data_IF_419887142603
#
_entry.id   IF_419887142603
#
_cell.length_a   1.000
_cell.length_b   1.000
_cell.length_c   1.000
_cell.angle_alpha   90.00
_cell.angle_beta   90.00
_cell.angle_gamma   90.00
#
_symmetry.space_group_name_H-M   'P 1'
#
loop_
_entity.id
_entity.type
_entity.pdbx_description
1 polymer ?
#
# COMPACT_ATOMS: atom_id res chain seq x y z
N UNK A 1 -5.12 58.58 41.36
CA UNK A 1 -4.91 59.68 41.83
C UNK A 1 -5.92 60.56 42.11
N UNK A 2 -6.31 60.77 43.32
CA UNK A 2 -7.39 61.60 43.30
C UNK A 2 -6.43 63.22 43.81
N UNK A 3 -6.96 64.35 43.55
CA UNK A 3 -6.27 65.57 43.71
C UNK A 3 -7.04 66.32 44.31
N UNK A 4 -7.64 67.22 45.18
CA UNK A 4 -8.00 68.03 45.74
C UNK A 4 -7.58 69.58 45.03
N UNK A 5 -8.28 70.76 45.49
CA UNK A 5 -7.90 71.95 44.25
C UNK A 5 -7.82 73.14 45.23
N UNK A 6 -7.21 72.27 46.88
CA UNK A 6 -6.70 72.74 48.10
C UNK A 6 -8.14 73.77 48.15
N UNK A 7 -7.58 74.92 49.06
CA UNK A 7 -8.72 76.05 49.78
C UNK A 7 -9.27 76.72 48.68
N UNK A 8 -8.88 77.12 47.62
CA UNK A 8 -8.81 77.93 46.50
C UNK A 8 -10.58 76.86 45.57
N UNK A 9 -10.39 75.98 46.04
CA UNK A 9 -11.17 74.79 44.77
C UNK A 9 -10.65 74.22 43.26
N UNK A 10 -9.27 75.01 43.01
CA UNK A 10 -8.60 75.15 41.59
C UNK A 10 -7.50 74.20 41.83
N UNK A 11 -7.65 72.89 40.90
CA UNK A 11 -6.71 71.78 40.26
C UNK A 11 -5.32 72.89 39.40
N UNK A 12 -5.40 73.90 38.89
CA UNK A 12 -4.34 74.50 38.36
C UNK A 12 -3.53 75.27 39.02
N UNK A 13 -4.18 75.86 40.58
CA UNK A 13 -3.10 76.30 41.46
C UNK A 13 -2.33 75.06 42.33
N UNK A 14 -1.54 74.81 41.62
CA UNK A 14 -0.60 73.58 41.99
C UNK A 14 -0.41 73.70 43.67
N UNK A 15 0.11 74.70 44.32
CA UNK A 15 0.60 74.51 45.85
C UNK A 15 0.27 74.32 46.52
N UNK A 16 -1.19 74.48 47.08
CA UNK A 16 -2.33 73.89 47.93
C UNK A 16 -3.03 72.83 47.50
N UNK A 17 -3.18 72.25 46.45
CA UNK A 17 -3.59 71.23 46.29
C UNK A 17 -2.97 70.02 47.47
N UNK A 18 -3.92 68.91 47.75
CA UNK A 18 -3.16 67.80 47.95
C UNK A 18 -3.50 66.60 47.32
N UNK A 19 -2.74 65.79 46.69
CA UNK A 19 -3.10 64.61 46.38
C UNK A 19 -3.02 63.41 46.64
N UNK A 20 -3.92 62.55 46.99
CA UNK A 20 -3.78 61.32 47.38
C UNK A 20 -3.66 59.71 46.58
N UNK A 21 -3.11 59.27 46.07
CA UNK A 21 -2.73 57.55 45.25
C UNK A 21 -3.41 57.01 46.17
N UNK A 22 -4.27 56.36 45.83
CA UNK A 22 -5.23 55.04 46.10
C UNK A 22 -4.32 53.83 44.84
N UNK A 23 -3.78 53.68 45.48
CA UNK A 23 -3.81 51.45 45.14
C UNK A 23 -4.80 50.78 45.77
N UNK A 24 -5.41 49.66 44.79
CA UNK A 24 -5.79 48.86 45.15
C UNK A 24 -5.38 47.65 44.50
N UNK A 25 -5.44 46.39 44.89
CA UNK A 25 -4.58 45.49 44.09
C UNK A 25 -5.99 44.73 43.57
N UNK A 26 -6.29 44.60 42.46
CA UNK A 26 -6.44 43.51 41.52
C UNK A 26 -6.29 42.19 41.42
N UNK A 27 -6.55 41.37 42.67
CA UNK A 27 -6.69 39.90 42.26
C UNK A 27 -6.96 39.31 40.72
N UNK A 28 -6.25 38.74 40.56
CA UNK A 28 -7.00 38.18 39.43
C UNK A 28 -7.05 36.86 39.64
N UNK A 29 -7.66 35.84 39.59
CA UNK A 29 -7.48 34.87 39.84
C UNK A 29 -7.36 33.06 38.54
N UNK A 30 -6.66 32.72 38.29
CA UNK A 30 -6.36 31.99 37.31
C UNK A 30 -7.90 30.93 37.63
N UNK A 31 -8.24 31.21 36.11
CA UNK A 31 -9.27 29.92 36.44
C UNK A 31 -8.77 29.06 35.31
N UNK A 32 -9.10 27.50 35.92
CA UNK A 32 -9.00 26.41 34.85
C UNK A 32 -9.65 26.39 33.76
N UNK A 33 -9.01 26.10 32.80
CA UNK A 33 -9.85 26.11 31.14
C UNK A 33 -9.91 24.55 30.87
N UNK A 34 -10.98 24.42 30.28
CA UNK A 34 -11.37 22.65 29.68
C UNK A 34 -10.29 22.17 28.92
N UNK A 35 -9.72 21.11 29.09
CA UNK A 35 -8.63 20.31 28.27
C UNK A 35 -9.29 20.15 26.55
N UNK A 36 -8.47 20.11 25.59
CA UNK A 36 -8.46 20.12 24.36
C UNK A 36 -8.16 18.47 24.01
N UNK A 37 -9.04 18.21 23.23
CA UNK A 37 -8.81 17.05 22.15
C UNK A 37 -9.23 16.68 20.70
N UNK A 38 -8.90 16.61 20.04
CA UNK A 38 -9.66 16.52 18.37
C UNK A 38 -10.82 16.01 17.78
N UNK A 39 -11.54 15.82 17.22
CA UNK A 39 -12.38 15.24 17.31
C UNK A 39 -11.88 13.48 16.59
N UNK A 40 -12.54 12.70 16.93
CA UNK A 40 -12.52 11.47 16.19
C UNK A 40 -13.32 10.94 15.10
N UNK A 41 -12.75 10.22 14.46
CA UNK A 41 -13.44 9.52 12.81
C UNK A 41 -14.33 8.06 13.23
N UNK A 42 -15.34 7.89 12.84
CA UNK A 42 -15.83 6.39 13.03
C UNK A 42 -15.36 5.31 12.72
N UNK A 43 -15.59 4.15 12.75
CA UNK A 43 -14.75 2.81 11.89
C UNK A 43 -15.86 2.01 11.78
N UNK A 44 -15.23 1.35 10.33
CA UNK A 44 -16.34 0.38 9.96
C UNK A 44 -14.77 -0.42 9.54
N UNK A 45 -14.95 -1.74 10.20
CA UNK A 45 -14.10 -3.11 10.48
C UNK A 45 -14.76 -4.11 9.96
N UNK A 46 -14.23 -5.13 9.43
CA UNK A 46 -14.86 -6.96 9.29
C UNK A 46 -14.85 -7.46 10.20
N UNK A 47 -15.71 -8.39 10.45
CA UNK A 47 -15.83 -8.90 11.41
C UNK A 47 -14.41 -10.07 11.22
N UNK A 48 -13.60 -10.54 12.66
CA UNK A 48 -12.53 -10.84 12.85
C UNK A 48 -10.98 -10.33 12.50
N UNK A 49 -11.48 -8.46 12.44
CA UNK A 49 -10.35 -8.04 12.59
C UNK A 49 -9.58 -8.29 13.33
N UNK A 50 -7.91 -8.06 13.00
CA UNK A 50 -6.86 -7.62 14.20
C UNK A 50 -7.07 -6.52 14.76
N UNK A 51 -5.95 -6.47 15.68
CA UNK A 51 -5.70 -5.19 16.61
C UNK A 51 -6.27 -3.97 16.25
N UNK A 52 -6.18 -3.26 16.39
CA UNK A 52 -7.04 -1.67 15.88
C UNK A 52 -5.66 -0.82 17.06
N UNK A 53 -5.29 0.59 16.23
CA UNK A 53 -4.67 1.36 16.43
C UNK A 53 -5.87 3.01 16.49
N UNK A 54 -5.67 3.29 17.23
CA UNK A 54 -6.56 4.90 16.93
C UNK A 54 -5.84 5.90 18.01
N UNK A 55 -4.82 6.65 16.71
CA UNK A 55 -4.22 8.09 16.77
C UNK A 55 -4.68 8.86 17.16
N UNK A 56 -5.02 9.68 18.45
CA UNK A 56 -5.10 11.05 19.11
C UNK A 56 -4.41 12.03 19.11
N UNK A 57 -4.86 12.90 18.45
CA UNK A 57 -4.19 14.55 18.88
C UNK A 57 -4.88 15.48 19.33
N UNK A 58 -4.00 16.42 19.31
CA UNK A 58 -4.66 17.75 20.37
C UNK A 58 -4.75 17.54 21.47
N UNK A 59 -4.52 16.87 22.09
CA UNK A 59 -4.26 16.37 24.01
C UNK A 59 -3.52 17.89 23.91
N UNK A 60 -4.49 19.01 24.91
CA UNK A 60 -3.66 19.69 26.01
C UNK A 60 -4.40 20.11 26.97
N UNK A 61 -4.30 20.84 27.75
CA UNK A 61 -4.46 21.47 29.46
C UNK A 61 -5.75 22.61 28.61
N UNK A 62 -5.69 23.13 27.93
CA UNK A 62 -6.74 24.15 27.20
C UNK A 62 -6.22 25.01 27.75
N UNK A 63 -6.29 26.24 27.04
CA UNK A 63 -6.04 28.02 27.50
C UNK A 63 -4.23 28.20 27.14
N UNK A 64 -3.57 27.01 26.58
CA UNK A 64 -2.13 27.56 27.15
C UNK A 64 -1.52 27.17 28.34
N UNK A 65 -2.72 26.59 29.16
CA UNK A 65 -1.78 25.93 30.73
C UNK A 65 -1.22 24.78 30.22
N UNK A 66 -0.60 24.44 31.43
CA UNK A 66 0.65 23.53 31.81
C UNK A 66 0.12 22.46 33.12
N UNK A 67 -0.83 21.88 32.62
CA UNK A 67 -1.41 20.23 33.74
C UNK A 67 -1.00 19.38 33.43
N UNK A 68 -1.38 18.31 34.27
CA UNK A 68 -0.75 16.82 34.04
C UNK A 68 -1.82 16.28 33.67
N UNK A 69 -2.06 15.27 32.79
CA UNK A 69 -3.26 14.90 31.88
C UNK A 69 -3.58 13.83 32.11
N UNK A 70 -5.15 13.26 32.62
CA UNK A 70 -5.47 11.74 32.12
C UNK A 70 -5.79 11.49 30.84
N UNK A 71 -5.52 10.43 30.05
CA UNK A 71 -6.67 9.71 29.07
C UNK A 71 -7.32 8.51 29.52
N UNK A 72 -8.77 8.38 29.60
CA UNK A 72 -9.05 7.31 29.54
C UNK A 72 -10.13 6.93 28.54
N UNK A 73 -10.57 5.60 28.30
CA UNK A 73 -11.72 4.91 26.86
C UNK A 73 -12.67 4.04 27.59
N UNK A 74 -13.63 4.43 27.27
CA UNK A 74 -14.87 3.03 27.68
C UNK A 74 -15.39 3.15 26.77
N UNK A 75 -15.91 1.46 26.19
CA UNK A 75 -16.92 0.92 25.42
C UNK A 75 -18.10 0.94 25.74
N UNK A 76 -19.30 1.10 25.00
CA UNK A 76 -20.57 1.12 25.25
C UNK A 76 -20.96 -0.20 24.67
N UNK A 77 -20.43 -1.34 24.80
CA UNK A 77 -20.47 -3.03 24.35
C UNK A 77 -19.27 -3.77 24.33
N UNK A 78 -18.76 -3.90 26.08
CA UNK A 78 -17.40 -4.72 25.90
C UNK A 78 -17.70 -6.44 25.61
N UNK A 79 -18.81 -6.88 25.08
CA UNK A 79 -18.68 -7.61 24.54
C UNK A 79 -18.66 -7.94 22.97
N UNK A 80 -18.53 -6.75 22.48
CA UNK A 80 -18.18 -6.46 20.72
C UNK A 80 -16.98 -5.87 21.23
N UNK A 81 -16.38 -4.76 21.48
CA UNK A 81 -15.17 -4.06 22.00
C UNK A 81 -15.05 -4.23 23.78
N UNK A 82 -13.97 -4.91 23.98
CA UNK A 82 -13.50 -4.29 24.97
C UNK A 82 -12.70 -3.02 25.91
N UNK A 83 -12.93 -2.32 26.82
CA UNK A 83 -12.58 -1.30 26.79
C UNK A 83 -10.68 -0.91 26.53
N UNK A 84 -11.11 0.12 25.83
CA UNK A 84 -9.30 -0.06 24.71
C UNK A 84 -8.50 0.47 25.53
N UNK A 85 -7.01 -0.11 25.83
CA UNK A 85 -6.05 0.19 26.35
C UNK A 85 -5.80 1.37 25.93
N UNK A 86 -5.62 2.64 26.66
CA UNK A 86 -4.62 3.91 26.57
C UNK A 86 -3.48 3.50 26.78
N UNK A 87 -2.65 4.45 25.54
CA UNK A 87 -1.28 4.58 25.96
C UNK A 87 -0.91 5.79 25.57
N UNK A 88 -1.08 6.63 26.89
CA UNK A 88 -0.42 8.24 26.69
C UNK A 88 0.28 8.55 27.82
N UNK A 89 1.26 9.45 27.49
CA UNK A 89 2.09 10.08 28.91
C UNK A 89 1.74 11.44 28.70
N UNK A 90 1.57 11.63 30.01
CA UNK A 90 1.24 13.20 30.03
C UNK A 90 2.74 13.95 30.07
N UNK A 91 2.45 15.00 29.92
CA UNK A 91 1.75 16.36 28.86
C UNK A 91 1.97 15.83 27.63
N UNK A 92 2.13 14.65 26.71
CA UNK A 92 2.32 14.76 25.43
C UNK A 92 1.12 15.31 24.81
N UNK A 93 1.19 15.38 23.47
CA UNK A 93 -0.30 16.27 22.77
C UNK A 93 -0.61 15.14 21.93
N UNK A 94 0.00 13.99 21.80
CA UNK A 94 -0.47 12.96 21.34
C UNK A 94 -0.70 11.31 22.39
N UNK A 95 -1.36 10.37 21.53
CA UNK A 95 -1.82 9.14 22.24
C UNK A 95 -2.24 8.15 21.62
N UNK A 96 -2.19 7.09 21.92
CA UNK A 96 -3.23 6.02 21.44
C UNK A 96 -3.80 5.32 21.50
N UNK A 97 -5.58 4.79 21.18
CA UNK A 97 -6.49 3.46 21.51
C UNK A 97 -5.84 2.56 21.39
N UNK A 98 -5.96 1.68 21.65
CA UNK A 98 -5.58 -0.10 21.55
C UNK A 98 -6.67 -0.76 21.56
N UNK A 99 -7.44 -1.82 20.68
CA UNK A 99 -8.25 -2.24 20.91
C UNK A 99 -8.58 -3.22 19.65
N UNK A 100 -9.02 -4.68 20.31
CA UNK A 100 -9.41 -5.44 19.51
C UNK A 100 -11.10 -6.10 19.35
N UNK A 101 -11.37 -6.25 17.97
CA UNK A 101 -13.20 -6.80 18.43
C UNK A 101 -12.87 -8.29 18.64
N UNK A 102 -13.86 -8.49 19.42
CA UNK A 102 -14.45 -9.63 20.21
C UNK A 102 -14.81 -10.31 18.56
N UNK A 103 -13.77 -11.44 18.26
CA UNK A 103 -14.21 -12.99 17.66
C UNK A 103 -15.04 -13.21 17.37
N UNK A 104 -15.73 -12.90 16.26
CA UNK A 104 -17.24 -13.77 15.27
C UNK A 104 -18.20 -12.95 15.93
N UNK A 105 -17.93 -11.27 16.79
CA UNK A 105 -19.38 -10.67 16.97
C UNK A 105 -19.20 -9.72 15.90
N UNK A 106 -20.22 -9.37 15.76
CA UNK A 106 -21.32 -8.27 14.82
C UNK A 106 -21.46 -6.93 15.76
N UNK A 107 -21.65 -5.99 15.67
CA UNK A 107 -22.24 -4.72 16.26
C UNK A 107 -22.09 -3.44 15.80
N UNK A 108 -22.17 -2.70 16.39
CA UNK A 108 -21.89 -1.53 16.57
C UNK A 108 -21.52 -0.82 18.16
N UNK A 109 -20.73 -0.12 18.41
CA UNK A 109 -20.28 0.17 19.79
C UNK A 109 -20.26 1.55 19.65
N UNK A 110 -20.35 2.63 20.54
CA UNK A 110 -19.36 3.67 20.71
C UNK A 110 -18.26 3.94 21.78
N UNK A 111 -17.51 4.18 21.43
CA UNK A 111 -15.96 4.87 22.46
C UNK A 111 -15.91 5.80 22.45
N UNK A 112 -16.16 5.99 23.81
CA UNK A 112 -16.19 6.94 24.82
C UNK A 112 -14.68 7.62 24.87
N UNK A 113 -14.21 8.85 24.92
CA UNK A 113 -12.86 8.96 25.51
C UNK A 113 -12.55 10.41 25.83
N UNK A 114 -11.99 10.32 27.06
CA UNK A 114 -12.26 11.42 28.09
C UNK A 114 -10.80 11.97 28.56
N UNK A 115 -10.26 13.19 27.98
CA UNK A 115 -9.12 13.42 28.77
C UNK A 115 -9.30 14.93 29.67
N UNK A 116 -9.21 14.22 30.93
CA UNK A 116 -9.31 14.76 32.33
C UNK A 116 -7.59 15.63 32.62
N UNK A 117 -7.73 17.17 33.14
CA UNK A 117 -6.62 17.78 33.74
C UNK A 117 -6.42 17.90 35.03
N UNK A 118 -5.49 18.14 36.08
CA UNK A 118 -5.44 18.30 36.95
C UNK A 118 -5.20 19.44 38.00
N UNK A 119 -6.31 20.85 37.23
CA UNK A 119 -6.88 21.39 38.12
C UNK A 119 -5.48 22.12 38.23
N UNK A 120 -6.15 23.72 38.92
CA UNK A 120 -5.06 24.56 39.10
C UNK A 120 -4.10 23.92 40.37
N UNK A 121 -4.71 23.10 41.33
CA UNK A 121 -3.53 22.55 42.33
C UNK A 121 -2.57 21.32 41.25
N UNK A 122 -2.69 20.82 40.66
CA UNK A 122 -2.23 20.30 39.29
C UNK A 122 -2.40 18.56 39.59
N UNK A 123 -3.45 18.14 40.23
CA UNK A 123 -3.70 16.94 40.96
C UNK A 123 -4.71 16.48 40.81
N UNK A 124 -4.68 15.21 39.75
CA UNK A 124 -6.07 14.11 39.05
C UNK A 124 -6.08 13.59 40.47
N UNK A 125 -6.04 13.31 41.79
CA UNK A 125 -6.83 12.53 42.17
C UNK A 125 -7.63 14.12 42.97
N UNK A 126 -7.48 14.95 42.94
CA UNK A 126 -8.48 16.18 43.78
C UNK A 126 -9.57 17.27 42.71
N UNK A 127 -10.94 16.18 42.20
CA UNK A 127 -11.40 16.58 40.89
C UNK A 127 -12.10 17.77 41.48
N UNK A 128 -11.94 18.02 42.53
CA UNK A 128 -12.60 19.14 42.40
C UNK A 128 -12.06 20.75 41.54
N UNK A 129 -11.59 20.72 41.02
CA UNK A 129 -10.97 21.64 40.13
C UNK A 129 -10.31 21.19 38.55
N UNK A 130 -10.11 19.92 38.76
CA UNK A 130 -10.39 18.89 37.09
C UNK A 130 -11.71 19.33 36.14
N UNK A 131 -11.19 19.91 35.03
CA UNK A 131 -12.07 19.89 33.77
C UNK A 131 -11.41 18.81 33.12
N UNK A 132 -12.30 18.40 32.49
CA UNK A 132 -12.68 17.47 31.65
C UNK A 132 -13.44 17.68 29.99
N UNK A 133 -13.11 17.00 29.07
CA UNK A 133 -13.46 17.09 27.56
C UNK A 133 -13.50 15.34 27.25
N UNK A 134 -14.94 15.29 26.54
CA UNK A 134 -14.94 13.91 26.11
C UNK A 134 -15.40 13.95 24.64
N UNK A 135 -14.84 12.99 23.74
CA UNK A 135 -14.88 12.49 22.14
C UNK A 135 -15.52 11.15 22.11
N UNK A 136 -16.73 10.89 21.47
CA UNK A 136 -17.01 9.64 21.13
C UNK A 136 -16.91 9.68 19.62
N UNK A 137 -16.64 8.24 19.60
CA UNK A 137 -16.65 7.64 17.91
C UNK A 137 -17.59 6.71 17.82
N UNK A 138 -17.84 5.80 16.68
CA UNK A 138 -18.52 4.82 16.54
C UNK A 138 -17.96 3.69 16.15
N UNK A 139 -18.14 2.36 16.15
CA UNK A 139 -17.08 1.32 15.85
C UNK A 139 -18.18 0.36 15.31
N UNK A 140 -18.51 0.18 14.27
CA UNK A 140 -19.31 -0.55 13.63
C UNK A 140 -18.60 -2.27 13.12
N UNK A 141 -18.44 -3.60 13.61
CA UNK A 141 -18.30 -4.67 12.95
C UNK A 141 -19.02 -5.35 12.51
N UNK A 142 -18.61 -5.89 10.98
CA UNK A 142 -19.89 -6.79 10.39
C UNK A 142 -19.18 -7.35 9.06
N UNK A 143 -19.80 -8.33 8.78
CA UNK A 143 -19.10 -9.39 7.74
C UNK A 143 -19.35 -8.87 6.36
N UNK A 144 -18.47 -8.43 5.97
CA UNK A 144 -18.14 -7.79 4.43
C UNK A 144 -18.44 -8.13 3.37
N UNK A 145 -18.46 -7.57 2.68
CA UNK A 145 -18.34 -7.93 0.99
C UNK A 145 -16.99 -8.07 0.39
N UNK A 146 -16.61 -8.92 -0.77
CA UNK A 146 -15.22 -8.26 -0.95
C UNK A 146 -15.60 -8.35 -2.92
N UNK A 147 -15.05 -7.58 -3.56
CA UNK A 147 -14.62 -7.32 -4.56
C UNK A 147 -13.42 -7.47 -5.15
N UNK A 148 -12.89 -8.18 -6.00
CA UNK A 148 -11.55 -8.74 -6.22
C UNK A 148 -11.21 -8.95 -8.02
N UNK A 149 -10.57 -7.92 -8.51
CA UNK A 149 -10.06 -7.40 -9.76
C UNK A 149 -8.58 -8.59 -9.88
N UNK A 150 -9.09 -9.56 -11.38
CA UNK A 150 -7.84 -10.15 -11.66
C UNK A 150 -7.82 -10.08 -13.01
N UNK A 151 -6.43 -10.07 -13.79
CA UNK A 151 -6.51 -9.62 -14.85
C UNK A 151 -5.84 -10.99 -15.57
N UNK A 152 -6.53 -11.41 -16.61
CA UNK A 152 -6.11 -13.01 -17.24
C UNK A 152 -5.71 -12.66 -18.73
N UNK A 153 -5.26 -13.63 -19.56
CA UNK A 153 -4.79 -13.60 -20.87
C UNK A 153 -6.58 -14.35 -21.51
N UNK A 154 -7.15 -15.33 -20.80
CA UNK A 154 -8.10 -15.95 -21.24
C UNK A 154 -9.33 -16.27 -20.19
N UNK A 155 -10.29 -16.02 -20.65
CA UNK A 155 -11.38 -15.92 -19.29
C UNK A 155 -11.39 -17.10 -18.32
N UNK A 156 -11.48 -16.69 -17.22
CA UNK A 156 -11.22 -18.11 -16.59
C UNK A 156 -12.79 -19.00 -16.92
N UNK A 157 -12.72 -20.15 -16.57
CA UNK A 157 -13.98 -21.28 -16.60
C UNK A 157 -14.18 -21.16 -15.34
N UNK A 158 -16.13 -21.22 -14.78
CA UNK A 158 -16.34 -21.12 -13.98
C UNK A 158 -17.48 -22.14 -14.12
N UNK A 159 -18.14 -23.01 -12.66
CA UNK A 159 -19.63 -23.42 -12.80
C UNK A 159 -20.56 -22.87 -13.52
N UNK A 160 -21.58 -23.75 -13.22
CA UNK A 160 -22.91 -23.18 -13.70
C UNK A 160 -23.92 -22.28 -13.44
N UNK A 161 -23.11 -21.50 -12.17
CA UNK A 161 -23.44 -20.42 -11.53
C UNK A 161 -22.10 -19.23 -11.70
N UNK A 162 -21.18 -19.48 -12.56
CA UNK A 162 -20.51 -18.53 -12.73
C UNK A 162 -19.52 -18.74 -11.24
N UNK A 163 -19.23 -19.29 -10.12
CA UNK A 163 -18.48 -19.41 -9.23
C UNK A 163 -16.93 -20.43 -9.28
N UNK A 164 -16.06 -19.90 -8.49
CA UNK A 164 -15.06 -20.92 -8.51
C UNK A 164 -14.48 -20.57 -7.09
N UNK A 165 -13.63 -21.89 -6.77
CA UNK A 165 -13.62 -21.76 -4.94
C UNK A 165 -12.01 -20.82 -4.58
N UNK A 166 -11.58 -20.94 -5.82
CA UNK A 166 -9.92 -20.09 -6.13
C UNK A 166 -9.87 -19.31 -6.89
N UNK A 167 -9.71 -18.02 -6.47
CA UNK A 167 -9.24 -16.67 -7.64
C UNK A 167 -8.09 -17.27 -8.48
N UNK A 168 -8.57 -16.78 -10.17
CA UNK A 168 -7.95 -17.12 -10.94
C UNK A 168 -6.23 -16.61 -10.63
N UNK A 169 -4.96 -16.58 -10.69
CA UNK A 169 -4.17 -15.84 -10.88
C UNK A 169 -3.88 -14.15 -11.43
N UNK A 170 -3.17 -14.09 -11.34
CA UNK A 170 -3.07 -12.56 -11.67
C UNK A 170 -2.15 -12.50 -12.79
N UNK A 171 -2.37 -12.18 -13.75
CA UNK A 171 -1.45 -11.59 -14.60
C UNK A 171 -0.14 -10.47 -14.54
N UNK A 172 0.70 -10.46 -13.69
CA UNK A 172 1.69 -9.14 -13.32
C UNK A 172 2.20 -8.91 -14.90
N UNK A 173 2.38 -9.32 -15.53
CA UNK A 173 2.73 -8.32 -16.70
C UNK A 173 1.98 -8.90 -17.79
N UNK A 174 1.67 -7.55 -19.19
CA UNK A 174 0.96 -7.93 -20.16
C UNK A 174 1.64 -6.87 -21.17
N UNK A 175 1.80 -7.62 -22.15
CA UNK A 175 2.67 -6.93 -23.26
C UNK A 175 1.51 -6.27 -24.61
N UNK A 176 1.70 -4.86 -24.43
CA UNK A 176 1.24 -4.04 -24.97
C UNK A 176 0.13 -4.40 -26.75
N UNK A 177 0.49 -5.39 -27.20
CA UNK A 177 -0.41 -6.19 -28.36
C UNK A 177 -1.10 -7.58 -27.59
N UNK A 178 -1.23 -7.96 -26.45
CA UNK A 178 -2.01 -9.05 -26.02
C UNK A 178 -2.97 -8.30 -25.93
N UNK A 179 -4.53 -8.93 -25.98
CA UNK A 179 -5.76 -8.77 -25.42
C UNK A 179 -5.63 -9.73 -24.06
N UNK A 180 -6.46 -9.27 -23.02
CA UNK A 180 -6.75 -9.58 -21.92
C UNK A 180 -7.93 -9.22 -21.47
N UNK A 181 -8.59 -9.95 -20.66
CA UNK A 181 -9.52 -9.44 -19.59
C UNK A 181 -9.42 -8.99 -17.94
N UNK A 182 -10.28 -8.17 -17.69
CA UNK A 182 -10.15 -8.15 -16.24
C UNK A 182 -11.60 -8.91 -15.90
N UNK A 183 -11.53 -9.50 -15.09
CA UNK A 183 -12.12 -10.22 -14.20
C UNK A 183 -12.76 -9.51 -12.80
N UNK A 184 -13.85 -9.10 -12.61
CA UNK A 184 -14.16 -8.80 -11.83
C UNK A 184 -15.13 -9.99 -10.73
N UNK A 185 -14.73 -10.14 -9.50
CA UNK A 185 -15.52 -11.15 -8.64
C UNK A 185 -15.78 -10.63 -7.55
N UNK A 186 -16.59 -11.49 -6.70
CA UNK A 186 -17.38 -10.79 -5.85
C UNK A 186 -17.83 -12.00 -4.52
N UNK A 187 -18.12 -11.56 -3.54
CA UNK A 187 -18.11 -12.71 -2.11
C UNK A 187 -18.97 -11.72 -0.85
N UNK A 188 -19.38 -12.12 -0.37
CA UNK A 188 -19.88 -11.95 0.91
C UNK A 188 -19.93 -13.20 2.05
N UNK A 189 -19.53 -12.52 3.35
CA UNK A 189 -19.36 -13.29 4.38
C UNK A 189 -20.56 -13.43 5.46
N UNK A 190 -21.31 -12.32 4.29
CA UNK A 190 -22.93 -12.15 5.37
C UNK A 190 -23.83 -13.79 4.75
N UNK A 191 -23.77 -14.68 5.76
CA UNK A 191 -24.60 -16.04 5.50
C UNK A 191 -25.84 -15.73 5.99
N UNK A 192 -26.34 -14.96 6.66
CA UNK A 192 -27.73 -14.24 7.18
C UNK A 192 -28.37 -13.60 5.39
N UNK A 193 -27.49 -13.15 4.95
CA UNK A 193 -28.05 -12.32 3.28
C UNK A 193 -28.51 -12.99 2.37
N UNK A 194 -28.62 -14.10 2.10
CA UNK A 194 -28.65 -14.86 1.50
C UNK A 194 -27.68 -14.77 -0.31
N UNK A 195 -26.82 -14.64 0.38
CA UNK A 195 -26.05 -13.98 -0.85
C UNK A 195 -25.73 -12.60 -1.54
N UNK A 196 -25.45 -12.28 -2.59
CA UNK A 196 -25.34 -11.36 -3.41
C UNK A 196 -26.61 -11.28 -4.25
N UNK A 197 -26.95 -10.34 -4.65
CA UNK A 197 -28.48 -9.94 -5.46
C UNK A 197 -27.95 -9.02 -6.75
N UNK A 198 -27.53 -7.89 -6.41
CA UNK A 198 -26.83 -6.96 -7.18
C UNK A 198 -25.41 -6.65 -6.94
N UNK A 199 -24.68 -5.95 -8.19
CA UNK A 199 -23.27 -5.35 -8.07
C UNK A 199 -23.65 -4.11 -8.70
N UNK A 200 -22.92 -3.20 -8.65
CA UNK A 200 -23.01 -1.71 -9.20
C UNK A 200 -21.38 -1.16 -9.24
N UNK A 201 -20.89 -1.08 -10.62
CA UNK A 201 -19.15 -0.42 -9.96
C UNK A 201 -19.27 0.11 -11.60
N UNK A 202 -18.40 1.61 -11.15
CA UNK A 202 -17.68 1.98 -12.08
C UNK A 202 -16.22 2.09 -12.00
N UNK A 203 -15.54 1.77 -13.65
CA UNK A 203 -14.09 1.32 -13.48
C UNK A 203 -13.22 2.67 -14.50
N UNK A 204 -11.77 3.14 -13.95
CA UNK A 204 -11.07 3.72 -14.62
C UNK A 204 -10.30 2.75 -15.25
N UNK A 205 -10.01 2.95 -16.78
CA UNK A 205 -8.38 2.62 -17.15
C UNK A 205 -7.86 3.70 -17.92
N UNK A 206 -6.51 3.24 -18.34
CA UNK A 206 -5.42 4.43 -19.20
C UNK A 206 -6.10 4.18 -20.61
N UNK A 207 -6.87 4.63 -21.19
CA UNK A 207 -6.90 4.32 -22.87
C UNK A 207 -6.00 4.98 -23.55
N UNK A 208 -5.28 5.67 -23.42
CA UNK A 208 -3.69 5.47 -24.11
C UNK A 208 -3.40 4.39 -24.05
N UNK A 209 -3.21 3.80 -23.35
CA UNK A 209 -2.71 2.21 -23.55
C UNK A 209 -3.06 0.90 -24.09
N UNK A 210 -4.68 0.95 -23.67
CA UNK A 210 -5.64 0.04 -24.37
C UNK A 210 -6.63 0.27 -24.12
N UNK A 211 -7.80 -0.36 -24.93
CA UNK A 211 -9.29 0.31 -25.08
C UNK A 211 -9.85 -1.10 -24.67
N UNK A 212 -10.83 -0.66 -23.88
CA UNK A 212 -11.92 -1.25 -23.40
C UNK A 212 -13.09 -1.66 -24.93
N UNK A 213 -13.05 -2.64 -24.77
CA UNK A 213 -13.98 -3.16 -26.65
C UNK A 213 -15.22 -4.08 -26.53
N UNK A 214 -15.43 -4.60 -24.97
CA UNK A 214 -16.62 -5.26 -24.15
C UNK A 214 -16.68 -5.26 -23.17
N UNK A 215 -17.85 -5.79 -22.39
CA UNK A 215 -17.81 -6.71 -21.49
C UNK A 215 -18.81 -7.94 -21.35
N UNK A 216 -18.34 -8.53 -20.04
CA UNK A 216 -20.09 -9.75 -20.32
C UNK A 216 -19.80 -10.24 -18.97
N UNK A 217 -21.65 -10.07 -18.53
CA UNK A 217 -21.51 -10.25 -16.75
C UNK A 217 -21.37 -12.04 -17.05
N UNK A 218 -21.41 -12.61 -15.49
CA UNK A 218 -20.86 -13.57 -15.00
C UNK A 218 -22.72 -14.32 -15.34
N UNK A 219 -22.63 -15.85 -14.94
CA UNK A 219 -23.96 -16.59 -15.44
C UNK A 219 -25.35 -16.07 -14.82
N UNK A 220 -24.65 -15.76 -13.40
CA UNK A 220 -25.72 -15.53 -12.78
C UNK A 220 -26.16 -14.35 -12.83
N UNK A 221 -25.56 -13.80 -13.32
CA UNK A 221 -26.46 -11.96 -13.62
C UNK A 221 -26.57 -11.47 -14.72
N UNK A 222 -28.38 -12.24 -15.08
CA UNK A 222 -28.81 -11.92 -16.46
C UNK A 222 -29.95 -11.05 -15.67
N UNK A 223 -30.41 -10.30 -15.40
CA UNK A 223 -31.87 -9.38 -14.82
C UNK A 223 -31.14 -8.02 -15.08
N UNK A 224 -31.43 -7.00 -15.47
CA UNK A 224 -31.15 -5.50 -15.16
C UNK A 224 -29.42 -5.13 -15.70
N UNK A 225 -29.08 -5.26 -16.64
CA UNK A 225 -27.89 -5.65 -17.25
C UNK A 225 -28.08 -3.71 -17.99
N UNK A 226 -26.84 -3.37 -16.97
CA UNK A 226 -26.42 -2.42 -17.49
C UNK A 226 -24.95 -1.93 -17.51
N UNK A 227 -24.34 -0.76 -18.50
CA UNK A 227 -22.59 -0.86 -18.83
C UNK A 227 -22.58 0.10 -19.95
N UNK A 228 -21.84 0.80 -20.21
CA UNK A 228 -21.41 1.51 -20.87
C UNK A 228 -19.64 1.82 -21.00
N UNK A 229 -19.20 1.64 -22.18
CA UNK A 229 -18.01 1.95 -22.14
C UNK A 229 -17.72 3.46 -22.99
N UNK A 230 -16.96 4.12 -22.33
CA UNK A 230 -16.61 5.84 -22.59
C UNK A 230 -15.02 5.38 -22.89
N UNK A 231 -14.68 4.93 -24.14
CA UNK A 231 -13.28 4.70 -23.87
C UNK A 231 -12.14 6.17 -24.63
N UNK A 232 -12.99 7.27 -24.82
CA UNK A 232 -12.49 8.82 -24.62
C UNK A 232 -11.86 9.28 -23.42
N UNK A 233 -12.56 8.95 -22.65
CA UNK A 233 -12.21 9.08 -20.95
C UNK A 233 -11.63 8.01 -20.21
N UNK A 234 -11.47 6.65 -20.88
CA UNK A 234 -11.16 5.36 -20.01
C UNK A 234 -12.07 5.15 -18.90
N UNK A 235 -13.24 4.85 -19.48
CA UNK A 235 -14.03 4.79 -18.16
C UNK A 235 -15.32 3.22 -18.60
N UNK A 236 -15.10 2.64 -17.90
CA UNK A 236 -16.25 1.65 -17.57
C UNK A 236 -17.37 2.24 -16.60
N UNK A 237 -18.43 3.03 -17.79
CA UNK A 237 -19.13 3.25 -16.64
C UNK A 237 -21.09 2.65 -16.55
N UNK A 238 -21.47 3.23 -15.03
CA UNK A 238 -22.87 2.49 -15.01
C UNK A 238 -22.28 0.64 -15.12
N UNK A 239 -21.75 -0.02 -14.67
CA UNK A 239 -21.59 -1.62 -15.05
C UNK A 239 -22.32 -2.44 -13.64
N UNK A 240 -23.68 -2.64 -13.81
CA UNK A 240 -24.64 -3.13 -13.02
C UNK A 240 -25.48 -4.30 -13.42
N UNK A 241 -25.53 -5.17 -12.80
CA UNK A 241 -26.53 -6.44 -13.16
C UNK A 241 -26.68 -6.92 -11.98
N UNK A 242 -28.03 -8.05 -11.84
CA UNK A 242 -28.55 -8.66 -10.92
C UNK A 242 -29.05 -10.27 -11.06
N UNK A 243 -29.43 -10.76 -9.98
CA UNK A 243 -29.55 -11.98 -9.94
C UNK A 243 -30.91 -12.84 -9.27
N UNK A 244 -31.65 -13.54 -9.86
CA UNK A 244 -32.98 -13.96 -8.67
C UNK A 244 -32.25 -15.33 -8.39
N UNK A 245 -31.36 -16.10 -8.34
CA UNK A 245 -30.95 -17.06 -7.61
C UNK A 245 -30.03 -16.44 -6.06
N UNK A 246 -30.78 -17.32 -5.27
CA UNK A 246 -30.08 -16.72 -3.95
C UNK A 246 -28.89 -17.90 -3.74
N UNK A 247 -28.40 -17.20 -2.56
CA UNK A 247 -26.96 -18.35 -1.97
C UNK A 247 -25.86 -17.87 -2.50
N UNK A 248 -25.61 -16.92 -3.51
CA UNK A 248 -24.17 -16.64 -4.67
C UNK A 248 -22.92 -16.35 -4.02
N UNK A 249 -22.10 -15.93 -4.02
CA UNK A 249 -21.18 -15.27 -3.34
C UNK A 249 -20.86 -15.97 -2.02
N UNK A 250 -21.37 -16.61 -1.41
CA UNK A 250 -21.68 -16.86 0.39
C UNK A 250 -20.64 -18.19 0.67
N UNK A 251 -20.16 -19.05 -0.53
CA UNK A 251 -19.11 -20.06 -0.97
C UNK A 251 -18.19 -19.54 -2.36
N UNK A 252 -17.34 -19.40 -1.81
CA UNK A 252 -16.31 -19.40 -3.34
C UNK A 252 -16.44 -17.71 -4.00
N UNK A 253 -15.74 -17.41 -4.88
CA UNK A 253 -16.11 -16.51 -5.58
C UNK A 253 -16.65 -16.20 -6.90
N UNK A 254 -17.44 -15.07 -6.70
CA UNK A 254 -19.02 -15.79 -7.93
C UNK A 254 -18.18 -14.48 -9.25
N UNK A 255 -18.29 -14.36 -10.30
CA UNK A 255 -17.84 -13.72 -11.04
C UNK A 255 -18.81 -13.01 -11.40
N UNK A 256 -18.70 -11.14 -11.17
CA UNK A 256 -19.52 -10.58 -11.24
C UNK A 256 -20.13 -9.98 -13.24
N UNK A 257 -18.90 -10.00 -13.29
CA UNK A 257 -18.44 -9.35 -15.00
C UNK A 257 -17.27 -9.52 -15.37
N UNK A 258 -16.75 -9.71 -16.73
CA UNK A 258 -15.17 -9.14 -17.04
C UNK A 258 -15.34 -8.51 -18.39
N UNK A 259 -14.46 -7.55 -18.69
CA UNK A 259 -13.97 -6.51 -19.45
C UNK A 259 -13.20 -7.04 -20.88
N UNK A 260 -13.10 -6.99 -21.61
CA UNK A 260 -12.29 -6.81 -22.74
C UNK A 260 -11.60 -6.15 -23.01
N UNK A 261 -10.25 -5.77 -22.83
CA UNK A 261 -9.29 -4.67 -23.21
C UNK A 261 -8.42 -5.42 -24.53
N UNK A 262 -8.06 -4.49 -25.74
CA UNK A 262 -7.70 -4.83 -27.09
C UNK A 262 -6.37 -3.96 -27.25
N UNK A 263 -5.96 -3.79 -27.88
CA UNK A 263 -4.76 -3.06 -28.00
C UNK A 263 -5.19 -2.64 -29.55
N UNK A 264 -5.92 -1.36 -30.07
CA UNK A 264 -6.31 -0.77 -31.13
C UNK A 264 -5.05 0.00 -31.81
N UNK A 265 -5.26 0.45 -32.96
CA UNK A 265 -4.80 1.55 -33.58
C UNK A 265 -3.90 2.99 -32.94
N UNK A 266 -5.02 3.45 -31.82
CA UNK A 266 -4.93 4.78 -31.20
C UNK A 266 -4.47 4.64 -30.30
N UNK A 267 -4.22 3.14 -29.39
CA UNK A 267 -3.35 2.68 -28.10
C UNK A 267 -2.03 3.06 -28.45
N UNK A 268 -1.33 3.20 -27.55
CA UNK A 268 0.54 3.64 -27.67
C UNK A 268 1.18 3.20 -26.34
N UNK A 269 1.92 1.86 -26.23
CA UNK A 269 2.72 1.99 -25.27
C UNK A 269 4.23 2.46 -25.53
N UNK A 270 4.74 3.14 -24.88
CA UNK A 270 6.07 3.57 -26.10
C UNK A 270 7.30 2.89 -25.84
N UNK A 271 8.37 2.89 -26.90
CA UNK A 271 9.31 2.27 -26.51
C UNK A 271 10.17 3.80 -26.35
N UNK A 272 10.74 3.99 -24.77
CA UNK A 272 11.56 5.21 -24.36
C UNK A 272 12.88 4.80 -24.86
N UNK A 273 13.27 5.14 -25.65
CA UNK A 273 14.84 5.18 -26.29
C UNK A 273 15.67 6.08 -25.47
N UNK A 274 15.14 7.03 -25.27
CA UNK A 274 16.02 8.81 -24.26
C UNK A 274 16.10 7.37 -22.92
N UNK A 275 15.51 7.20 -22.13
CA UNK A 275 15.37 6.30 -20.69
C UNK A 275 15.40 4.59 -20.52
N UNK A 276 16.31 4.12 -21.70
CA UNK A 276 16.24 2.90 -22.01
C UNK A 276 15.33 2.11 -21.50
N UNK A 277 14.06 1.98 -21.51
CA UNK A 277 12.87 1.40 -20.87
C UNK A 277 11.43 1.56 -21.65
N UNK A 278 11.25 -0.18 -21.42
CA UNK A 278 10.32 -0.07 -22.11
C UNK A 278 8.50 -0.57 -21.23
N UNK A 279 8.96 0.30 -19.82
CA UNK A 279 8.07 0.62 -18.69
C UNK A 279 8.54 -0.16 -17.55
N UNK A 280 7.61 -0.44 -16.09
CA UNK A 280 6.01 -0.89 -16.39
C UNK A 280 5.53 0.47 -16.60
N UNK A 281 4.46 0.50 -17.55
CA UNK A 281 3.54 1.25 -17.18
C UNK A 281 2.27 0.91 -16.39
N UNK A 282 1.26 1.79 -16.29
CA UNK A 282 0.49 1.51 -14.76
C UNK A 282 -1.13 1.94 -15.98
N UNK A 283 -1.77 0.48 -15.92
CA UNK A 283 -3.82 0.77 -16.18
C UNK A 283 -3.84 1.38 -15.87
N UNK A 284 -3.80 2.13 -14.19
CA UNK A 284 -4.85 2.58 -13.74
C UNK A 284 -5.96 2.03 -13.84
N UNK A 285 -6.15 0.84 -13.20
CA UNK A 285 -7.85 -0.13 -13.29
C UNK A 285 -7.94 0.36 -11.74
N UNK A 286 -8.23 1.38 -11.71
CA UNK A 286 -9.40 1.89 -10.69
C UNK A 286 -11.04 1.91 -10.22
N UNK A 287 -11.26 0.97 -9.14
CA UNK A 287 -12.74 1.32 -9.22
C UNK A 287 -13.23 2.39 -8.70
N UNK A 288 -13.86 2.96 -8.70
CA UNK A 288 -14.55 4.63 -8.92
C UNK A 288 -15.53 4.33 -7.42
N UNK A 289 -16.58 3.65 -8.01
CA UNK A 289 -17.99 3.53 -7.12
C UNK A 289 -17.87 2.39 -7.35
N UNK A 290 -18.74 1.56 -6.24
CA UNK A 290 -19.46 0.51 -6.04
C UNK A 290 -20.46 0.43 -4.98
N UNK A 291 -21.24 -0.29 -5.55
CA UNK A 291 -22.64 -0.78 -4.64
C UNK A 291 -22.70 -2.24 -4.82
N UNK A 292 -23.08 -2.69 -3.87
CA UNK A 292 -23.57 -4.13 -3.56
C UNK A 292 -25.10 -4.05 -2.65
N UNK A 293 -25.93 -4.63 -3.65
CA UNK A 293 -27.18 -5.49 -2.84
C UNK A 293 -27.01 -6.83 -2.62
N UNK A 294 -27.44 -7.48 -1.13
CA UNK A 294 -27.65 -8.45 -0.95
C UNK A 294 -29.11 -8.93 -1.27
N UNK A 295 -29.52 -10.29 -1.11
CA UNK A 295 -31.17 -11.12 -0.97
C UNK A 295 -31.80 -10.25 -0.13
N UNK A 296 -31.27 -10.24 1.28
CA UNK A 296 -31.73 -9.69 2.30
C UNK A 296 -31.96 -8.24 2.43
N UNK A 297 -31.60 -7.61 1.63
CA UNK A 297 -32.42 -6.17 0.75
C UNK A 297 -30.59 -4.99 2.01
N UNK A 298 -30.08 -5.28 2.36
CA UNK A 298 -28.95 -5.23 2.96
C UNK A 298 -27.89 -4.07 1.89
N UNK A 299 -27.62 -3.08 1.58
CA UNK A 299 -26.31 -2.02 0.80
C UNK A 299 -25.17 -2.04 1.16
N UNK A 300 -24.52 -2.39 0.07
CA UNK A 300 -23.28 -2.56 1.23
C UNK A 300 -21.91 -1.31 0.12
N UNK A 301 -21.45 -0.58 0.67
CA UNK A 301 -20.49 0.93 -0.88
C UNK A 301 -19.34 0.58 -0.20
N UNK A 302 -18.71 -0.32 0.86
CA UNK A 302 -17.94 -0.17 1.33
C UNK A 302 -16.87 -1.65 1.42
N UNK A 303 -17.02 -2.36 0.37
CA UNK A 303 -16.55 -4.27 0.32
C UNK A 303 -14.83 -3.70 0.44
N UNK A 304 -14.58 -5.17 1.03
CA UNK A 304 -12.94 -4.90 1.11
C UNK A 304 -12.69 -5.06 -0.77
N UNK A 305 -11.58 -4.39 -0.93
CA UNK A 305 -11.48 -3.98 -2.66
C UNK A 305 -9.61 -4.84 -2.54
N UNK A 306 -9.80 -6.06 -3.17
CA UNK A 306 -8.35 -6.54 -3.76
C UNK A 306 -7.96 -6.66 -5.49
N UNK A 307 -7.62 -5.51 -5.76
CA UNK A 307 -7.12 -4.76 -6.68
C UNK A 307 -5.95 -5.40 -7.12
N UNK A 308 -5.35 -6.29 -7.96
CA UNK A 308 -4.03 -6.82 -8.38
C UNK A 308 -3.58 -6.20 -9.76
N UNK A 309 -2.93 -4.83 -9.49
CA UNK A 309 -2.13 -4.58 -10.40
C UNK A 309 -1.41 -5.01 -11.38
N UNK A 310 -1.71 -5.11 -13.10
CA UNK A 310 -1.27 -5.87 -13.90
C UNK A 310 -0.23 -4.41 -14.66
N UNK A 311 0.72 -5.03 -15.14
CA UNK A 311 2.04 -3.50 -15.66
C UNK A 311 1.82 -3.90 -16.84
N UNK A 312 1.80 -3.46 -18.13
CA UNK A 312 1.84 -2.88 -19.50
C UNK A 312 3.00 -2.41 -20.00
N UNK A 313 3.63 -3.46 -21.07
CA UNK A 313 5.05 -3.05 -21.47
C UNK A 313 4.92 -2.95 -23.05
N UNK A 314 5.79 -2.68 -23.48
CA UNK A 314 6.00 -1.93 -24.85
C UNK A 314 6.40 -3.22 -25.80
N UNK A 315 6.31 -2.98 -26.82
CA UNK A 315 6.81 -4.05 -27.40
C UNK A 315 7.83 -4.48 -28.42
N UNK A 316 9.42 -4.81 -27.52
CA UNK A 316 10.48 -4.44 -27.75
C UNK A 316 10.87 -4.45 -29.19
N UNK A 317 10.31 -5.53 -29.93
CA UNK A 317 10.10 -6.41 -31.33
C UNK A 317 9.90 -5.16 -32.58
N UNK A 318 9.14 -4.20 -31.97
CA UNK A 318 8.57 -2.73 -32.80
C UNK A 318 9.72 -1.89 -32.92
N UNK A 319 10.77 -1.56 -33.66
CA UNK A 319 11.70 -0.77 -33.15
C UNK A 319 11.50 0.24 -33.46
N UNK A 320 10.37 0.88 -34.50
CA UNK A 320 9.98 2.04 -34.79
C UNK A 320 8.32 2.23 -34.32
N UNK A 321 7.65 1.76 -33.11
CA UNK A 321 6.41 1.59 -32.73
C UNK A 321 5.98 1.79 -33.67
N UNK A 322 5.56 1.24 -34.53
CA UNK A 322 4.37 1.97 -35.78
C UNK A 322 3.53 0.89 -36.32
N UNK A 323 3.44 -0.53 -35.04
CA UNK A 323 2.44 -1.47 -34.88
C UNK A 323 3.02 -2.47 -35.94
N UNK A 324 3.82 -2.70 -36.43
CA UNK A 324 4.09 -3.72 -37.58
C UNK A 324 5.17 -3.80 -38.18
N UNK A 325 5.81 -5.43 -37.46
CA UNK A 325 6.75 -6.07 -37.54
C UNK A 325 7.22 -6.62 -38.79
N UNK A 326 7.77 -5.52 -39.43
CA UNK A 326 8.48 -5.69 -41.06
C UNK A 326 10.03 -5.42 -41.37
N UNK A 327 10.18 -5.09 -42.28
CA UNK A 327 11.49 -4.77 -43.02
C UNK A 327 12.11 -3.32 -42.52
N UNK A 328 10.97 -2.21 -42.23
CA UNK A 328 11.94 -1.01 -41.18
C UNK A 328 12.64 -1.54 -39.51
N UNK A 329 11.83 -2.29 -38.98
CA UNK A 329 12.45 -2.63 -37.79
C UNK A 329 14.04 -3.59 -38.17
N UNK A 330 13.77 -4.36 -39.03
CA UNK A 330 14.78 -5.36 -39.86
C UNK A 330 15.75 -4.30 -40.00
N UNK A 331 15.65 -3.10 -40.54
CA UNK A 331 16.47 -2.25 -41.15
C UNK A 331 17.40 -1.61 -40.05
N UNK A 332 16.38 -0.99 -39.14
CA UNK A 332 17.13 -0.70 -37.97
C UNK A 332 17.78 -1.70 -36.74
N UNK A 333 17.34 -2.40 -37.18
CA UNK A 333 18.11 -3.32 -36.25
C UNK A 333 19.56 -4.25 -37.24
N UNK A 334 19.26 -4.04 -38.14
CA UNK A 334 21.02 -4.52 -39.25
C UNK A 334 21.43 -3.15 -39.11
N UNK A 335 21.38 -1.96 -38.89
CA UNK A 335 22.21 -0.94 -39.11
C UNK A 335 22.98 -0.80 -38.08
N UNK A 336 22.90 -1.35 -36.67
CA UNK A 336 23.34 -1.95 -35.24
C UNK A 336 23.78 -3.07 -35.02
N UNK A 337 24.34 -4.19 -36.01
CA UNK A 337 24.46 -5.28 -36.22
C UNK A 337 25.92 -5.68 -35.69
N UNK A 338 25.84 -6.28 -34.76
CA UNK A 338 27.61 -6.68 -34.17
C UNK A 338 28.02 -4.90 -33.15
N UNK A 339 27.19 -4.28 -33.07
CA UNK A 339 26.97 -3.16 -32.05
C UNK A 339 26.90 -3.94 -30.74
N UNK A 340 28.05 -3.29 -29.62
CA UNK A 340 27.68 -3.42 -28.13
C UNK A 340 27.16 -1.83 -27.46
N UNK A 341 25.52 -2.40 -26.97
CA UNK A 341 24.70 -1.81 -27.01
C UNK A 341 25.59 -0.01 -25.50
N UNK A 342 25.87 -0.75 -24.44
CA UNK A 342 26.96 -0.30 -23.07
C UNK A 342 27.91 0.99 -23.84
N UNK A 343 28.42 0.51 -25.40
CA UNK A 343 29.48 1.23 -25.70
C UNK A 343 29.26 1.98 -27.27
N UNK A 344 28.19 2.14 -27.19
CA UNK A 344 27.52 2.84 -28.23
C UNK A 344 26.89 4.20 -27.98
N UNK A 345 26.45 4.79 -28.83
CA UNK A 345 25.81 5.67 -28.94
C UNK A 345 24.83 6.23 -30.10
N UNK A 346 24.28 5.14 -30.33
CA UNK A 346 23.14 4.80 -31.27
C UNK A 346 21.87 4.17 -29.97
N UNK A 347 20.75 5.28 -29.87
CA UNK A 347 19.94 5.33 -28.64
C UNK A 347 19.02 3.59 -28.91
N UNK A 348 18.81 3.13 -30.51
CA UNK A 348 18.31 2.36 -30.85
C UNK A 348 18.94 0.80 -30.49
N UNK A 349 20.11 0.98 -29.83
CA UNK A 349 20.96 0.03 -29.88
C UNK A 349 20.68 -0.51 -29.17
N UNK A 350 20.23 -0.14 -27.54
CA UNK A 350 20.11 -1.04 -26.29
C UNK A 350 18.40 -1.70 -26.62
N UNK A 351 17.86 -0.96 -27.57
CA UNK A 351 16.50 -2.08 -27.94
C UNK A 351 16.56 -2.95 -29.15
N UNK A 352 17.74 -2.89 -30.11
CA UNK A 352 17.70 -4.03 -30.43
C UNK A 352 18.61 -5.21 -30.17
N UNK A 353 19.05 -5.11 -29.05
CA UNK A 353 19.89 -5.86 -28.38
C UNK A 353 18.45 -6.74 -27.33
N UNK A 354 17.63 -7.94 -28.45
CA UNK A 354 16.25 -8.08 -27.81
C UNK A 354 16.39 -9.10 -26.67
N UNK A 355 17.63 -9.66 -26.60
CA UNK A 355 18.05 -10.57 -24.97
C UNK A 355 18.86 -9.86 -24.28
N UNK A 356 18.79 -8.53 -24.67
CA UNK A 356 19.87 -7.75 -23.72
C UNK A 356 21.05 -8.39 -23.34
N UNK A 357 21.92 -9.04 -24.15
CA UNK A 357 23.24 -9.80 -23.86
C UNK A 357 24.68 -8.71 -23.64
N UNK A 358 24.00 -7.25 -23.97
CA UNK A 358 25.01 -6.16 -24.76
C UNK A 358 25.90 -6.29 -25.90
N UNK A 359 25.29 -7.55 -26.74
CA UNK A 359 25.59 -7.43 -28.15
C UNK A 359 24.44 -7.43 -29.43
N UNK A 360 24.05 -6.71 -30.18
CA UNK A 360 23.28 -7.01 -31.11
C UNK A 360 23.77 -8.06 -31.95
N UNK A 361 23.41 -9.10 -32.19
CA UNK A 361 23.58 -10.25 -33.23
C UNK A 361 22.44 -11.39 -33.72
N UNK A 362 23.12 -12.06 -34.43
CA UNK A 362 21.86 -13.21 -35.09
C UNK A 362 21.02 -13.42 -34.38
N UNK A 363 21.25 -13.84 -32.78
CA UNK A 363 20.24 -13.96 -31.81
C UNK A 363 18.61 -13.07 -31.83
N UNK A 364 19.28 -11.78 -32.03
CA UNK A 364 18.57 -10.68 -32.21
C UNK A 364 17.43 -10.99 -33.43
N UNK A 365 18.70 -10.81 -34.57
CA UNK A 365 18.08 -11.08 -35.83
C UNK A 365 17.19 -12.19 -35.97
N UNK A 366 17.25 -13.41 -35.20
CA UNK A 366 15.67 -14.51 -35.01
C UNK A 366 14.93 -14.34 -34.33
N UNK A 367 15.22 -13.44 -33.18
CA UNK A 367 14.33 -13.24 -32.62
C UNK A 367 13.05 -12.25 -33.19
N UNK A 368 13.80 -11.48 -33.96
CA UNK A 368 12.76 -10.62 -34.92
C UNK A 368 11.77 -11.35 -36.45
N UNK A 369 13.00 -11.65 -36.62
CA UNK A 369 12.61 -12.69 -38.23
C UNK A 369 11.53 -13.79 -37.59
N UNK A 370 11.51 -14.08 -36.11
CA UNK A 370 10.70 -15.08 -35.81
C UNK A 370 8.85 -14.69 -35.42
N UNK A 371 9.13 -13.31 -35.50
CA UNK A 371 7.71 -12.61 -35.39
C UNK A 371 7.61 -11.51 -36.81
N UNK A 372 8.40 -11.95 -37.62
CA UNK A 372 7.91 -11.11 -38.88
C UNK A 372 6.91 -11.22 -39.77
N UNK A 373 6.06 -10.17 -40.39
CA UNK A 373 4.88 -9.74 -40.39
C UNK A 373 3.95 -9.67 -39.73
N UNK A 374 4.19 -9.89 -38.65
CA UNK A 374 3.25 -9.82 -36.96
C UNK A 374 2.69 -8.55 -36.90
N UNK A 375 1.53 -8.41 -36.66
CA UNK A 375 1.07 -6.98 -36.32
C UNK A 375 0.26 -6.49 -34.97
N UNK A 376 0.49 -5.33 -34.27
CA UNK A 376 -0.81 -5.83 -33.26
C UNK A 376 -2.56 -5.92 -33.74
N UNK A 377 -2.57 -4.98 -34.57
CA UNK A 377 -4.04 -5.37 -35.54
C UNK A 377 -4.78 -6.71 -35.21
N UNK A 378 -3.55 -7.49 -35.12
CA UNK A 378 -4.16 -9.08 -35.94
C UNK A 378 -4.31 -10.20 -34.61
N UNK A 379 -4.24 -9.70 -33.47
CA UNK A 379 -3.73 -10.01 -32.26
C UNK A 379 -3.29 -11.53 -31.92
N UNK A 380 -1.90 -11.19 -33.00
CA UNK A 380 -1.12 -12.62 -33.32
C UNK A 380 -0.59 -13.26 -32.01
N UNK A 381 0.03 -13.97 -31.69
CA UNK A 381 0.53 -14.38 -30.57
C UNK A 381 2.40 -13.77 -30.94
N UNK A 382 3.00 -12.93 -30.20
CA UNK A 382 4.22 -12.25 -29.90
C UNK A 382 5.06 -13.66 -29.31
N UNK A 383 6.16 -13.92 -29.85
CA UNK A 383 7.45 -15.08 -29.31
C UNK A 383 8.33 -14.10 -28.68
N UNK A 384 8.29 -13.64 -27.68
CA UNK A 384 9.30 -12.96 -27.14
C UNK A 384 10.69 -13.55 -26.24
N UNK A 385 11.75 -13.56 -26.01
CA UNK A 385 13.04 -14.10 -25.55
C UNK A 385 12.43 -14.33 -24.26
N UNK A 386 12.97 -14.98 -23.25
CA UNK A 386 12.70 -15.87 -22.19
C UNK A 386 12.62 -14.58 -21.09
N UNK A 387 13.71 -13.89 -20.94
CA UNK A 387 13.90 -12.62 -20.15
C UNK A 387 12.84 -11.68 -20.59
N UNK A 388 12.05 -11.29 -21.05
CA UNK A 388 11.25 -10.20 -21.40
C UNK A 388 10.03 -10.49 -20.13
N UNK A 389 9.71 -9.79 -19.47
CA UNK A 389 9.88 -7.91 -19.75
C UNK A 389 11.21 -7.84 -18.75
N UNK A 390 11.60 -8.59 -17.90
CA UNK A 390 12.72 -8.56 -16.82
C UNK A 390 13.88 -7.68 -16.79
N UNK A 391 14.69 -8.32 -17.91
CA UNK A 391 16.01 -7.97 -18.59
C UNK A 391 15.92 -6.71 -19.08
N UNK A 392 14.60 -6.18 -19.54
CA UNK A 392 14.43 -4.73 -20.09
C UNK A 392 14.45 -3.50 -19.24
N UNK A 393 13.66 -4.05 -18.44
CA UNK A 393 13.16 -2.67 -16.91
C UNK A 393 14.25 -2.36 -16.02
N UNK A 394 15.52 -3.04 -15.87
CA UNK A 394 16.34 -2.95 -15.45
C UNK A 394 16.38 -2.73 -13.63
N UNK A 395 15.61 -3.38 -13.39
CA UNK A 395 14.98 -3.21 -12.31
C UNK A 395 15.76 -4.48 -11.89
N UNK A 396 16.28 -4.09 -10.48
CA UNK A 396 17.30 -5.30 -9.70
C UNK A 396 16.35 -6.44 -9.33
N UNK A 397 15.73 -7.46 -9.85
CA UNK A 397 14.85 -8.61 -9.62
C UNK A 397 16.10 -8.74 -8.82
N UNK A 398 15.63 -9.41 -7.58
CA UNK A 398 16.51 -10.41 -7.02
C UNK A 398 15.32 -11.25 -7.01
N UNK A 399 15.89 -12.29 -8.52
CA UNK A 399 15.17 -13.44 -8.30
C UNK A 399 15.91 -14.62 -7.24
N UNK A 400 14.94 -15.08 -6.51
CA UNK A 400 15.03 -16.99 -5.77
C UNK A 400 15.32 -17.66 -6.83
N UNK A 401 15.76 -17.63 -7.97
CA UNK A 401 15.96 -18.80 -9.46
C UNK A 401 17.08 -18.67 -9.72
N UNK A 402 18.07 -18.78 -9.10
CA UNK A 402 19.82 -18.69 -9.77
C UNK A 402 19.69 -20.13 -10.32
N UNK A 403 19.14 -20.81 -11.66
CA UNK A 403 19.86 -21.58 -11.95
C UNK A 403 20.85 -22.05 -12.07
N UNK A 404 22.08 -22.90 -11.67
CA UNK A 404 23.28 -22.43 -11.18
C UNK A 404 24.11 -22.46 -12.80
N UNK A 405 24.52 -21.13 -13.05
CA UNK A 405 25.45 -20.91 -13.48
C UNK A 405 26.67 -20.88 -12.35
N UNK A 406 27.14 -21.51 -11.77
CA UNK A 406 28.69 -21.34 -11.01
C UNK A 406 29.39 -20.22 -11.18
N UNK A 407 28.97 -18.81 -11.09
CA UNK A 407 29.88 -18.01 -10.76
C UNK A 407 31.33 -18.89 -9.64
N UNK A 408 31.95 -19.01 -10.18
CA UNK A 408 33.14 -19.31 -9.53
C UNK A 408 33.40 -18.90 -8.09
N UNK A 409 32.91 -18.23 -7.27
CA UNK A 409 33.48 -17.75 -5.99
C UNK A 409 34.49 -18.16 -5.57
N UNK A 410 35.57 -17.62 -5.31
CA UNK A 410 37.00 -17.96 -5.23
C UNK A 410 36.57 -18.63 -3.88
N UNK A 411 37.18 -20.11 -3.75
CA UNK A 411 36.92 -20.21 -2.31
C UNK A 411 37.72 -19.62 -0.71
N UNK A 412 36.65 -19.41 0.31
CA UNK A 412 37.35 -18.61 1.11
C UNK A 412 38.48 -19.50 1.48
N UNK A 413 39.72 -18.91 1.24
CA UNK A 413 40.88 -18.68 2.25
C UNK A 413 40.75 -18.84 3.37
N UNK A 414 41.60 -19.58 3.97
CA UNK A 414 41.87 -19.81 5.55
C UNK A 414 42.82 -19.05 5.93
N UNK A 415 43.36 -18.09 5.66
CA UNK A 415 44.38 -17.12 5.57
C UNK A 415 42.75 -15.20 5.74
N UNK A 416 42.38 -15.39 4.84
CA UNK A 416 41.16 -14.54 4.35
C UNK A 416 39.93 -14.82 5.89
N UNK A 417 39.84 -15.23 6.52
CA UNK A 417 39.40 -15.99 7.77
C UNK A 417 40.02 -15.60 8.80
N UNK A 418 40.95 -16.19 8.99
CA UNK A 418 42.09 -15.64 9.65
C UNK A 418 42.12 -13.74 10.19
N UNK A 419 42.31 -13.26 8.98
CA UNK A 419 42.32 -11.76 8.86
C UNK A 419 40.87 -10.85 9.78
N UNK A 420 40.01 -11.68 9.40
CA UNK A 420 38.44 -11.33 9.76
C UNK A 420 38.56 -11.59 11.57
N UNK A 421 38.99 -12.61 11.74
CA UNK A 421 39.31 -13.30 13.21
C UNK A 421 40.00 -12.05 14.06
N UNK A 422 41.18 -11.69 13.44
CA UNK A 422 41.86 -10.84 13.96
C UNK A 422 40.80 -9.49 13.86
N UNK A 423 40.55 -8.79 13.17
CA UNK A 423 40.36 -7.65 13.20
C UNK A 423 38.79 -7.60 14.41
N UNK A 424 37.68 -8.94 14.06
CA UNK A 424 36.99 -9.16 15.45
C UNK A 424 37.45 -9.21 16.28
N UNK A 425 38.82 -10.21 16.77
CA UNK A 425 39.07 -10.01 18.41
C UNK A 425 40.18 -8.40 18.43
N UNK A 426 40.39 -7.76 17.88
CA UNK A 426 40.52 -6.10 17.76
C UNK A 426 39.85 -5.44 18.75
N UNK A 427 38.44 -5.54 17.63
CA UNK A 427 37.25 -4.92 17.83
C UNK A 427 37.10 -5.38 19.06
N UNK A 428 36.75 -6.14 19.48
CA UNK A 428 35.84 -6.84 20.72
C UNK A 428 36.65 -6.56 21.65
N UNK A 429 38.26 -6.50 21.69
CA UNK A 429 39.22 -6.13 23.14
C UNK A 429 38.61 -5.19 23.86
N UNK A 430 38.42 -3.99 22.94
CA UNK A 430 38.59 -2.85 23.52
C UNK A 430 37.40 -2.39 24.57
N UNK A 431 36.40 -3.45 25.04
CA UNK A 431 35.60 -3.13 26.24
C UNK A 431 35.91 -4.40 27.20
N UNK A 432 36.57 -5.14 27.20
CA UNK A 432 36.50 -6.31 28.01
C UNK A 432 37.91 -6.20 29.18
N UNK A 433 37.08 -7.20 30.45
CA UNK A 433 38.57 -7.45 31.69
C UNK A 433 39.70 -8.11 30.82
N UNK A 434 41.11 -8.06 31.66
CA UNK A 434 41.92 -8.93 30.91
C UNK A 434 42.11 -10.60 30.53
N UNK A 435 41.30 -10.84 31.74
CA UNK A 435 40.57 -12.17 31.33
C UNK A 435 39.81 -12.69 30.81
N UNK A 436 39.28 -11.87 29.85
CA UNK A 436 38.18 -12.33 29.44
C UNK A 436 38.84 -12.14 27.79
N UNK A 437 39.63 -10.83 28.04
CA UNK A 437 41.03 -10.73 26.59
C UNK A 437 41.64 -12.50 26.64
N UNK A 438 42.20 -13.02 27.50
CA UNK A 438 42.61 -14.47 26.99
C UNK A 438 42.04 -15.50 26.89
N UNK A 439 40.66 -15.06 26.72
CA UNK A 439 39.31 -16.30 26.17
C UNK A 439 39.62 -15.90 24.94
N UNK A 440 39.42 -14.34 24.62
CA UNK A 440 39.06 -13.78 23.38
C UNK A 440 40.51 -14.50 21.98
N UNK A 441 41.70 -14.18 23.02
CA UNK A 441 42.89 -14.71 22.33
C UNK A 441 43.17 -16.30 21.91
N UNK A 442 42.19 -17.09 22.50
CA UNK A 442 42.68 -18.44 22.40
C UNK A 442 41.29 -19.07 21.07
N UNK A 443 40.74 -17.98 20.64
CA UNK A 443 39.87 -18.66 19.52
C UNK A 443 40.55 -18.09 18.67
N UNK A 444 39.60 -19.52 17.66
CA UNK A 444 39.81 -19.76 16.33
C UNK A 444 38.99 -19.95 15.31
N UNK A 445 39.52 -19.85 14.10
CA UNK A 445 38.80 -19.75 12.94
C UNK A 445 39.27 -20.88 11.61
N UNK A 446 38.33 -22.03 11.40
CA UNK A 446 39.20 -22.17 10.23
C UNK A 446 38.24 -22.69 9.28
N UNK A 447 38.75 -22.92 7.85
CA UNK A 447 37.53 -22.68 6.73
C UNK A 447 37.93 -24.47 6.03
N UNK A 448 36.48 -24.96 6.18
CA UNK A 448 36.00 -26.37 6.08
C UNK A 448 34.47 -26.57 5.43
N UNK A 449 34.49 -27.67 4.74
CA UNK A 449 33.71 -27.93 4.44
C UNK A 449 32.25 -28.51 4.91
N UNK A 450 30.79 -27.35 5.21
CA UNK A 450 30.31 -27.87 6.12
C UNK A 450 29.36 -28.51 5.52
N UNK A 451 28.23 -29.39 6.40
CA UNK A 451 27.49 -29.99 5.57
C UNK A 451 25.77 -29.42 5.49
N UNK A 452 25.94 -29.62 3.73
CA UNK A 452 24.40 -28.88 3.56
C UNK A 452 24.45 -27.54 3.33
N UNK A 453 23.21 -26.32 4.07
CA UNK A 453 23.27 -25.58 3.46
C UNK A 453 23.65 -24.16 4.94
N UNK A 454 24.73 -25.07 5.82
CA UNK A 454 25.43 -24.66 6.92
C UNK A 454 26.33 -23.41 6.39
N UNK A 455 26.46 -21.99 6.65
CA UNK A 455 27.90 -21.83 6.60
C UNK A 455 28.94 -21.37 7.26
N UNK A 456 28.62 -21.42 8.70
CA UNK A 456 28.87 -21.39 9.31
C UNK A 456 28.96 -21.92 10.78
N UNK A 457 29.43 -22.89 12.08
CA UNK A 457 29.02 -23.78 13.44
C UNK A 457 30.45 -22.89 13.95
N UNK A 458 29.98 -22.81 15.40
CA UNK A 458 31.22 -22.60 16.50
C UNK A 458 31.03 -23.58 17.48
N UNK A 459 32.71 -24.42 17.73
CA UNK A 459 32.56 -25.63 18.70
C UNK A 459 33.60 -25.27 19.71
N UNK A 460 32.93 -25.09 21.05
CA UNK A 460 34.19 -24.45 21.61
C UNK A 460 34.88 -23.09 21.59
N UNK A 461 36.25 -23.57 21.06
CA UNK A 461 36.85 -22.03 21.06
C UNK A 461 37.16 -22.39 19.53
N UNK A 462 36.58 -22.59 19.06
CA UNK A 462 37.08 -23.04 16.97
C UNK A 462 35.76 -22.42 16.50
N UNK A 463 35.85 -21.60 15.35
CA UNK A 463 34.52 -21.24 14.50
C UNK A 463 34.96 -21.98 12.93
N UNK A 464 34.13 -22.35 12.52
CA UNK A 464 34.28 -23.42 11.50
C UNK A 464 33.11 -22.39 10.08
N UNK A 465 33.60 -21.89 9.48
CA UNK A 465 33.22 -21.09 8.02
C UNK A 465 33.37 -22.10 6.80
N UNK A 466 32.79 -21.82 5.81
CA UNK A 466 32.14 -22.86 4.31
C UNK A 466 32.43 -21.52 3.16
#
# INVERSE_FOLDING_TARGET
FVTDGGDDHLLETTEDNRSIELAFDVTLNAQNDDPELDPLTDLLLPRNEFEQTVNLSGITAGGGESQPLRVTAQSSNTGLIANPVVNYTSADNTGSLIFTPITDQTGTTTITVTVEDGGLDGNLETPEDNASITRTFEVTVREMETLSLRVVETPTATDEQGTVMALPPNQDSISEWKDYWVEIWVSTEDLASQGIASVFLDLSYQTAFTTATGFEFGDAFSLNQTGTIDDVTGLVDNLSASTAVADLGLTGNLLFARIHFESLADDQVLLDFEQQSIGPYDLSLQVLSREFSLVNGRTSTAPVVDVSAAEIYANPLDLNDDGLLNYRDLILLVSVYGVVPSESVSDYAWAADLDQNDLVNYRDLIALVTNYGKSKSEAQEIKYPVNYPDAWNRSLLVTTGFSKTQSKVPALKQSQAEDLLQAAVAEMSTGLLPEDQEKLASVKIEVVDLSGTTLGKATADTIYVD
#
